data_IF_896523438732
#
_entry.id   IF_896523438732
#
_cell.length_a   1.000
_cell.length_b   1.000
_cell.length_c   1.000
_cell.angle_alpha   90.00
_cell.angle_beta   90.00
_cell.angle_gamma   90.00
#
_symmetry.space_group_name_H-M   'P 1'
#
loop_
_entity.id
_entity.type
_entity.pdbx_description
1 polymer ?
#
# COMPACT_ATOMS: atom_id res chain seq x y z
N UNK A 1 5.87 21.29 -8.25
CA UNK A 1 4.82 20.38 -8.68
C UNK A 1 5.08 19.34 -7.26
N UNK A 2 3.23 19.02 -6.47
CA UNK A 2 3.34 17.74 -5.53
C UNK A 2 2.63 16.55 -6.69
N UNK A 3 3.06 15.37 -6.22
CA UNK A 3 3.08 13.93 -6.82
C UNK A 3 2.42 13.07 -6.28
N UNK A 4 1.36 12.35 -6.38
CA UNK A 4 0.86 11.22 -5.81
C UNK A 4 1.07 10.08 -6.33
N UNK A 5 1.82 8.89 -5.09
CA UNK A 5 2.12 8.31 -5.26
C UNK A 5 0.63 7.39 -4.63
N UNK A 6 0.62 6.10 -5.51
CA UNK A 6 -0.65 4.96 -5.00
C UNK A 6 0.51 3.50 -5.37
N UNK A 7 0.65 2.95 -4.37
CA UNK A 7 0.80 1.52 -4.60
C UNK A 7 -0.01 0.25 -3.64
N UNK A 8 -0.14 -0.59 -4.91
CA UNK A 8 -1.16 -1.67 -4.33
C UNK A 8 -0.60 -2.90 -5.29
N UNK A 9 1.10 -3.26 -5.07
CA UNK A 9 1.38 -4.42 -6.21
C UNK A 9 1.58 -5.36 -5.07
N UNK A 10 0.67 -5.54 -4.08
CA UNK A 10 1.39 -6.70 -2.74
C UNK A 10 0.07 -7.05 -2.15
N UNK A 11 0.46 -7.08 -0.67
CA UNK A 11 -0.47 -6.37 0.34
C UNK A 11 -0.43 -5.39 1.32
N UNK A 12 0.17 -4.36 0.42
CA UNK A 12 0.04 -3.60 1.33
C UNK A 12 -0.85 -2.03 0.58
N UNK A 13 -2.01 -1.26 0.91
CA UNK A 13 -2.30 -0.19 0.19
C UNK A 13 -1.92 0.76 0.88
N UNK A 14 -0.97 1.47 0.31
CA UNK A 14 -0.54 2.95 0.07
C UNK A 14 -0.48 4.23 -0.97
N UNK A 15 -0.28 4.99 -0.01
CA UNK A 15 -0.81 6.53 -0.62
C UNK A 15 0.19 7.40 -0.17
N UNK A 16 1.23 8.28 -0.71
CA UNK A 16 2.04 9.72 -0.54
C UNK A 16 2.50 10.23 -1.51
N UNK A 17 2.26 11.67 -0.41
CA UNK A 17 2.52 12.58 -1.15
C UNK A 17 3.99 13.26 -1.57
N UNK A 18 4.70 13.77 -2.92
CA UNK A 18 6.11 13.87 -2.67
C UNK A 18 6.36 14.93 -3.45
N UNK A 19 7.24 16.03 -3.31
CA UNK A 19 7.61 17.55 -3.91
C UNK A 19 8.65 17.11 -4.85
N UNK A 20 9.02 18.12 -5.89
CA UNK A 20 9.81 17.90 -6.72
C UNK A 20 11.15 17.90 -5.94
N UNK A 21 11.60 18.48 -5.07
CA UNK A 21 12.37 18.41 -3.94
C UNK A 21 12.94 17.22 -3.11
N UNK A 22 11.88 16.42 -3.59
CA UNK A 22 11.97 14.81 -2.99
C UNK A 22 11.80 14.76 -1.71
N UNK A 23 11.16 15.44 -1.33
CA UNK A 23 10.73 15.69 0.31
C UNK A 23 9.40 14.87 0.65
N UNK A 24 9.18 13.84 1.47
CA UNK A 24 7.88 13.21 1.85
C UNK A 24 6.39 13.78 2.54
N UNK A 25 5.80 14.67 2.17
CA UNK A 25 4.88 15.33 2.86
C UNK A 25 3.52 14.90 3.61
N UNK A 26 3.28 13.29 3.61
CA UNK A 26 2.69 12.22 3.46
C UNK A 26 2.79 11.35 3.36
N UNK A 27 2.50 10.27 4.07
CA UNK A 27 2.97 8.61 3.49
C UNK A 27 1.59 7.81 4.57
N UNK A 28 1.11 7.18 3.84
CA UNK A 28 0.03 6.54 4.33
C UNK A 28 0.13 4.96 3.91
N UNK A 29 0.19 3.93 5.18
CA UNK A 29 0.35 2.66 4.85
C UNK A 29 -0.57 1.69 5.46
N UNK A 30 -1.56 0.62 4.54
CA UNK A 30 -2.58 -0.04 5.52
C UNK A 30 -1.73 -1.78 4.95
N UNK A 31 -1.39 -2.22 5.86
CA UNK A 31 -0.94 -3.64 5.70
C UNK A 31 -2.13 -4.95 5.80
N UNK A 32 -2.17 -5.71 4.98
CA UNK A 32 -3.00 -7.09 5.19
C UNK A 32 -2.12 -8.00 5.60
N UNK A 33 -1.50 -7.74 6.79
CA UNK A 33 -0.82 -9.29 7.45
C UNK A 33 -2.10 -9.72 8.18
N UNK A 34 -2.31 -9.64 8.52
CA UNK A 34 -3.34 -10.30 9.61
C UNK A 34 -4.49 -10.85 8.79
N UNK A 35 -4.88 -10.38 7.19
CA UNK A 35 -5.98 -11.30 7.04
C UNK A 35 -5.38 -12.70 5.79
N UNK A 36 -3.73 -12.41 5.67
CA UNK A 36 -2.81 -13.80 5.40
C UNK A 36 -2.64 -14.18 6.15
N UNK A 37 -2.55 -14.04 7.26
CA UNK A 37 -1.47 -14.79 8.63
C UNK A 37 -2.10 -16.06 8.79
N UNK A 38 -3.04 -16.84 8.59
CA UNK A 38 -4.05 -18.11 8.79
C UNK A 38 -3.18 -19.10 7.68
N UNK A 39 -2.65 -18.36 6.49
CA UNK A 39 -2.41 -18.75 5.28
C UNK A 39 -1.00 -19.26 5.42
N UNK A 40 -0.07 -18.50 6.21
CA UNK A 40 1.38 -18.77 6.24
C UNK A 40 1.99 -17.96 4.95
N UNK A 41 1.41 -17.18 3.89
CA UNK A 41 2.02 -16.57 2.95
C UNK A 41 0.87 -15.43 2.70
N UNK A 42 1.24 -14.45 1.28
CA UNK A 42 0.34 -13.88 0.92
C UNK A 42 -0.64 -14.75 -0.42
N UNK A 43 -2.12 -14.28 -0.27
CA UNK A 43 -2.87 -15.21 -0.62
C UNK A 43 -3.23 -13.84 -2.10
N UNK A 44 -3.12 -14.22 -3.28
CA UNK A 44 -3.77 -13.38 -4.46
C UNK A 44 -4.79 -12.41 -4.31
N UNK A 45 -5.66 -13.42 -4.27
CA UNK A 45 -7.24 -13.12 -4.18
C UNK A 45 -7.55 -12.28 -3.20
N UNK A 46 -7.06 -13.06 -2.08
CA UNK A 46 -7.44 -11.71 -0.64
C UNK A 46 -6.51 -10.43 -0.44
N UNK A 47 -5.60 -10.32 -0.93
CA UNK A 47 -4.65 -9.09 -1.24
C UNK A 47 -4.83 -8.38 -2.25
N UNK A 48 -5.90 -8.61 -3.94
CA UNK A 48 -6.86 -8.06 -4.69
C UNK A 48 -8.42 -6.78 -4.01
N UNK A 49 -8.64 -8.01 -3.52
CA UNK A 49 -9.98 -7.82 -2.58
C UNK A 49 -9.72 -6.94 -1.44
N UNK A 50 -8.63 -6.96 -0.62
CA UNK A 50 -8.49 -5.86 0.21
C UNK A 50 -8.08 -4.68 -0.31
N UNK A 51 -7.77 -4.32 -1.21
CA UNK A 51 -7.48 -2.51 -1.95
C UNK A 51 -8.98 -1.67 -2.43
N UNK A 52 -9.70 -2.58 -2.53
CA UNK A 52 -11.32 -1.99 -2.87
C UNK A 52 -11.69 -1.44 -1.37
#
# INVERSE_FOLDING_TARGET
>A
MLILGIETSCDETSVAIVNEKKDILSNLVLSQLDEHRAFGGVVPEIAARAHI
#
